data_IF_598817537406
#
_entry.id   IF_598817537406
#
_cell.length_a   1.000
_cell.length_b   1.000
_cell.length_c   1.000
_cell.angle_alpha   90.00
_cell.angle_beta   90.00
_cell.angle_gamma   90.00
#
_symmetry.space_group_name_H-M   'P 1'
#
loop_
_entity.id
_entity.type
_entity.pdbx_description
1 polymer ?
#
# COMPACT_ATOMS: atom_id res chain seq x y z
N UNK A 1 10.61 31.45 -15.44
CA UNK A 1 10.22 29.58 -16.05
C UNK A 1 11.34 28.99 -16.50
N UNK A 2 12.14 27.84 -15.80
CA UNK A 2 13.03 27.67 -16.78
C UNK A 2 12.37 27.46 -18.67
N UNK A 3 12.74 27.18 -19.28
CA UNK A 3 12.57 26.93 -20.44
C UNK A 3 12.65 25.95 -20.75
N UNK A 4 13.92 24.77 -20.76
CA UNK A 4 14.73 23.59 -20.48
C UNK A 4 14.90 22.84 -19.35
N UNK A 5 14.55 21.13 -19.47
CA UNK A 5 14.75 20.69 -17.99
C UNK A 5 14.89 19.28 -18.76
N UNK A 6 16.06 18.44 -18.02
CA UNK A 6 16.59 16.98 -18.42
C UNK A 6 15.23 16.64 -18.52
N UNK A 7 14.40 16.40 -16.82
CA UNK A 7 13.07 15.50 -17.01
C UNK A 7 11.92 16.73 -16.70
N UNK A 8 11.24 16.22 -17.83
CA UNK A 8 9.44 16.98 -16.87
C UNK A 8 8.58 15.58 -16.81
N UNK A 9 7.94 15.84 -15.52
CA UNK A 9 6.84 15.07 -15.46
C UNK A 9 5.62 15.73 -15.56
N UNK A 10 4.59 14.94 -16.26
CA UNK A 10 3.43 16.00 -16.88
C UNK A 10 2.10 14.83 -15.82
N UNK A 11 1.84 15.59 -14.83
CA UNK A 11 0.92 15.62 -13.62
C UNK A 11 1.70 15.39 -12.23
N UNK A 12 0.23 16.04 -11.59
CA UNK A 12 0.83 15.90 -10.26
C UNK A 12 -0.02 15.21 -9.03
N UNK A 13 -0.35 14.02 -9.70
CA UNK A 13 -1.08 13.38 -8.39
C UNK A 13 -0.14 12.19 -7.74
N UNK A 14 -0.40 11.46 -7.21
CA UNK A 14 0.47 10.34 -6.54
C UNK A 14 1.82 9.75 -7.17
N UNK A 15 1.47 9.59 -8.22
CA UNK A 15 1.84 8.64 -9.04
C UNK A 15 3.46 10.03 -10.05
N UNK A 16 3.31 11.03 -10.19
CA UNK A 16 3.70 11.99 -10.64
C UNK A 16 4.86 12.39 -9.94
N UNK A 17 4.09 12.56 -8.19
CA UNK A 17 4.79 13.13 -7.52
C UNK A 17 5.78 12.54 -6.80
N UNK A 18 5.33 10.61 -6.78
CA UNK A 18 6.73 9.66 -6.59
C UNK A 18 7.52 9.77 -7.40
N UNK A 19 7.52 9.60 -8.73
CA UNK A 19 8.50 9.87 -10.01
C UNK A 19 9.49 11.05 -9.86
N UNK A 20 8.71 12.27 -9.65
CA UNK A 20 9.71 13.84 -9.01
C UNK A 20 10.65 13.44 -8.16
N UNK A 21 9.71 12.77 -6.86
CA UNK A 21 10.42 12.58 -5.80
C UNK A 21 11.75 11.57 -5.67
N UNK A 22 11.65 10.27 -6.37
CA UNK A 22 12.70 9.37 -6.71
C UNK A 22 13.54 9.80 -7.26
N UNK A 23 13.21 10.61 -8.83
CA UNK A 23 14.09 11.06 -9.75
C UNK A 23 15.21 12.40 -8.34
N UNK A 24 14.81 13.19 -7.44
CA UNK A 24 15.56 14.01 -7.06
C UNK A 24 16.30 12.89 -6.18
N UNK A 25 15.41 11.95 -5.48
CA UNK A 25 15.89 10.98 -4.50
C UNK A 25 17.41 10.22 -5.26
N UNK A 26 17.40 10.02 -6.74
CA UNK A 26 18.50 9.80 -7.23
C UNK A 26 19.51 11.26 -7.58
N UNK A 27 19.20 11.70 -7.07
CA UNK A 27 20.42 12.98 -7.79
C UNK A 27 20.19 13.83 -9.30
N UNK A 28 18.97 13.37 -9.48
CA UNK A 28 18.74 14.34 -10.86
C UNK A 28 17.70 15.58 -10.46
N UNK A 29 18.82 16.65 -10.74
CA UNK A 29 18.43 18.16 -10.21
C UNK A 29 17.72 19.07 -11.16
N UNK A 30 17.92 18.56 -12.44
CA UNK A 30 17.49 19.45 -13.53
C UNK A 30 15.84 18.43 -13.87
N UNK A 31 14.68 18.68 -12.68
CA UNK A 31 13.92 18.18 -13.01
C UNK A 31 12.47 19.22 -12.93
N UNK A 32 11.56 19.12 -13.56
CA UNK A 32 9.98 19.45 -13.48
C UNK A 32 8.83 18.46 -13.06
N UNK A 33 8.19 19.62 -12.52
CA UNK A 33 6.74 18.76 -12.03
C UNK A 33 5.71 19.94 -12.96
N UNK A 34 4.67 19.47 -14.14
CA UNK A 34 3.72 20.38 -14.65
C UNK A 34 2.26 19.57 -14.26
N UNK A 35 1.77 20.29 -13.67
CA UNK A 35 0.29 20.08 -12.92
C UNK A 35 -0.59 21.12 -13.41
N UNK A 36 -1.96 21.32 -14.08
CA UNK A 36 -2.65 22.01 -14.43
C UNK A 36 -3.64 22.83 -13.53
N UNK A 37 -3.58 21.78 -12.75
CA UNK A 37 -4.43 22.22 -11.51
C UNK A 37 -3.93 22.25 -10.02
N UNK A 38 -4.57 21.62 -9.08
CA UNK A 38 -4.08 21.56 -7.51
C UNK A 38 -3.17 20.04 -8.02
N UNK A 39 -2.31 20.52 -7.36
CA UNK A 39 -1.34 18.77 -6.80
C UNK A 39 -3.06 17.60 -6.10
N UNK A 40 -2.77 16.51 -6.57
CA UNK A 40 -3.79 15.42 -6.36
C UNK A 40 -5.28 15.62 -6.67
N UNK A 41 -5.72 16.61 -7.12
CA UNK A 41 -7.60 16.86 -7.30
C UNK A 41 -7.70 16.35 -8.11
N UNK A 42 -7.04 15.07 -8.84
CA UNK A 42 -7.49 14.14 -9.83
C UNK A 42 -7.88 12.71 -9.20
N UNK A 43 -7.49 11.69 -10.14
CA UNK A 43 -7.68 10.34 -8.80
C UNK A 43 -6.91 10.17 -7.89
N UNK A 44 -5.78 10.76 -7.66
CA UNK A 44 -5.57 10.58 -6.07
C UNK A 44 -6.54 10.85 -5.12
N UNK A 45 -7.10 12.19 -5.27
CA UNK A 45 -8.17 12.48 -4.42
C UNK A 45 -8.90 11.51 -4.24
N UNK A 46 -9.39 10.71 -4.81
CA UNK A 46 -10.51 9.45 -5.07
C UNK A 46 -10.35 8.45 -4.69
N UNK A 47 -9.27 8.13 -4.35
CA UNK A 47 -8.60 7.23 -3.71
C UNK A 47 -9.13 6.74 -2.09
N UNK A 48 -9.49 5.82 -1.79
CA UNK A 48 -10.01 4.95 -0.71
C UNK A 48 -8.84 5.02 0.52
N UNK A 49 -7.01 5.22 -0.22
CA UNK A 49 -6.53 5.60 1.18
C UNK A 49 -5.67 3.97 1.72
N UNK A 50 -6.50 2.84 0.82
CA UNK A 50 -6.01 1.52 1.33
C UNK A 50 -5.09 0.94 1.19
N UNK A 51 -3.85 0.19 2.17
CA UNK A 51 -2.25 0.03 1.26
C UNK A 51 -2.57 -1.61 1.63
N UNK A 52 -2.23 -2.29 0.65
CA UNK A 52 -1.82 -3.85 0.86
C UNK A 52 -0.64 -4.49 0.40
N UNK A 53 -0.46 -5.55 1.04
CA UNK A 53 1.00 -5.82 0.20
C UNK A 53 1.17 -7.30 0.32
N UNK A 54 0.33 -8.04 0.45
CA UNK A 54 0.14 -9.49 -0.10
C UNK A 54 -0.70 -9.46 -1.33
N UNK A 55 0.12 -9.88 -2.85
CA UNK A 55 -0.38 -9.92 -4.09
C UNK A 55 0.04 -11.26 -4.62
N UNK A 56 -1.10 -10.80 -5.38
CA UNK A 56 -0.41 -12.25 -6.56
C UNK A 56 0.90 -12.28 -7.51
N UNK A 57 0.99 -11.21 -7.57
CA UNK A 57 2.24 -10.71 -8.47
C UNK A 57 3.57 -10.31 -7.59
N UNK A 58 4.57 -10.91 -7.93
CA UNK A 58 5.36 -10.92 -6.98
C UNK A 58 5.94 -9.22 -7.06
N UNK A 59 6.16 -8.89 -8.21
CA UNK A 59 6.64 -7.75 -8.27
C UNK A 59 5.87 -6.31 -7.64
N UNK A 60 4.42 -6.37 -8.13
CA UNK A 60 3.62 -5.60 -7.77
C UNK A 60 3.88 -6.28 -5.82
N UNK A 61 3.70 -6.89 -5.19
CA UNK A 61 4.45 -6.91 -3.68
C UNK A 61 5.17 -6.33 -3.44
N UNK A 62 6.48 -6.20 -4.02
CA UNK A 62 7.69 -5.67 -3.68
C UNK A 62 7.08 -4.48 -3.79
N UNK A 63 6.66 -3.81 -4.86
CA UNK A 63 5.98 -2.33 -5.05
C UNK A 63 4.97 -1.97 -3.53
N UNK A 64 4.07 -2.54 -3.11
CA UNK A 64 3.45 -1.96 -2.30
C UNK A 64 4.38 -2.21 -0.79
N UNK A 65 4.77 -3.59 -0.46
CA UNK A 65 5.81 -3.27 0.56
C UNK A 65 6.62 -1.99 0.74
N UNK A 66 7.76 -1.78 -0.24
CA UNK A 66 8.03 -0.14 -0.26
C UNK A 66 7.98 0.45 -0.65
N UNK A 67 5.82 0.97 -0.94
CA UNK A 67 5.25 1.92 -0.43
C UNK A 67 4.91 2.20 0.88
N UNK A 68 4.49 1.63 1.40
CA UNK A 68 4.52 1.73 3.38
C UNK A 68 5.48 2.18 3.59
N UNK A 69 6.85 1.16 3.91
CA UNK A 69 7.73 1.69 4.37
C UNK A 69 8.22 3.35 3.77
N UNK A 70 8.19 3.57 2.62
CA UNK A 70 8.14 4.69 1.68
C UNK A 70 7.38 5.84 2.69
N UNK A 71 6.00 6.28 3.05
CA UNK A 71 5.11 6.67 3.75
C UNK A 71 5.75 7.10 5.12
N UNK A 72 6.33 5.81 5.53
CA UNK A 72 7.00 6.28 6.71
C UNK A 72 7.89 6.86 7.04
N UNK A 73 9.15 6.65 5.79
CA UNK A 73 10.02 7.56 5.59
C UNK A 73 9.85 9.24 5.36
N UNK A 74 8.54 9.18 4.28
CA UNK A 74 8.35 10.80 4.37
C UNK A 74 7.73 11.40 5.46
N UNK A 75 7.00 10.51 6.39
CA UNK A 75 6.58 10.92 7.37
C UNK A 75 7.49 11.93 8.16
N UNK A 76 8.65 10.91 8.61
CA UNK A 76 9.59 11.13 9.15
C UNK A 76 10.85 12.28 8.80
N UNK A 77 10.95 12.19 7.17
CA UNK A 77 11.85 13.32 6.98
C UNK A 77 11.03 14.83 6.44
N UNK A 78 10.00 14.65 6.72
CA UNK A 78 9.08 16.03 6.25
C UNK A 78 8.49 16.96 7.48
N UNK A 79 8.09 15.88 8.78
CA UNK A 79 7.76 15.86 9.33
C UNK A 79 6.08 16.26 9.85
N UNK A 80 5.69 16.01 8.72
CA UNK A 80 3.80 16.02 8.41
C UNK A 80 3.42 14.80 8.67
N UNK A 81 2.55 14.71 9.66
CA UNK A 81 1.19 13.63 9.50
C UNK A 81 0.66 13.69 8.62
N UNK A 82 0.62 12.27 7.41
CA UNK A 82 0.01 11.70 6.61
C UNK A 82 -1.01 10.68 6.57
N UNK A 83 -1.34 10.73 8.00
CA UNK A 83 -2.61 10.10 8.47
C UNK A 83 -2.40 8.56 8.33
N UNK A 84 -1.30 7.86 8.57
CA UNK A 84 -0.59 6.25 7.82
C UNK A 84 -0.97 5.76 9.66
N UNK A 85 -1.49 4.90 9.33
CA UNK A 85 -2.57 4.05 10.14
C UNK A 85 -2.66 2.53 10.09
N UNK A 86 -1.33 2.17 10.17
CA UNK A 86 -0.81 0.61 10.62
C UNK A 86 -1.79 -0.08 11.14
N UNK A 87 -2.99 -0.40 10.66
CA UNK A 87 -3.90 -1.32 11.66
C UNK A 87 -3.96 -3.25 11.14
N UNK A 88 -3.11 -3.44 10.23
CA UNK A 88 -3.15 -4.88 9.70
C UNK A 88 -4.48 -4.86 9.03
N UNK A 89 -4.44 -5.73 8.20
CA UNK A 89 -4.99 -6.69 7.47
C UNK A 89 -5.98 -8.34 7.34
N UNK A 90 -7.11 -8.11 7.30
CA UNK A 90 -7.82 -9.15 7.76
C UNK A 90 -8.06 -9.67 5.81
N UNK A 91 -7.88 -10.60 5.37
CA UNK A 91 -8.51 -11.52 4.18
C UNK A 91 -9.14 -12.56 4.66
N UNK A 92 -10.51 -12.60 4.49
CA UNK A 92 -11.37 -13.92 4.84
C UNK A 92 -11.44 -14.71 3.85
N UNK A 93 -11.65 -15.54 4.34
CA UNK A 93 -12.42 -16.95 3.31
C UNK A 93 -13.74 -17.38 3.95
N UNK A 94 -14.42 -17.32 3.06
CA UNK A 94 -15.98 -17.96 3.17
C UNK A 94 -16.43 -19.84 3.15
N UNK A 95 -15.29 -20.04 2.18
CA UNK A 95 -15.76 -21.35 1.49
C UNK A 95 -14.03 -22.39 1.51
N UNK A 96 -13.70 -23.62 1.31
CA UNK A 96 -12.83 -23.73 1.57
C UNK A 96 -11.51 -23.80 0.79
N UNK A 97 -12.08 -23.59 -0.49
CA UNK A 97 -11.64 -23.05 -2.03
C UNK A 97 -10.71 -21.85 -1.91
N UNK A 98 -11.63 -20.68 -1.28
CA UNK A 98 -10.91 -19.72 -0.81
C UNK A 98 -10.26 -19.42 0.28
N UNK A 99 -10.25 -20.51 1.13
CA UNK A 99 -8.78 -20.87 2.47
C UNK A 99 -7.63 -21.35 1.59
N UNK A 100 -7.94 -22.49 1.03
CA UNK A 100 -6.95 -23.15 -0.15
C UNK A 100 -6.17 -22.23 -0.81
N UNK A 101 -6.86 -21.19 -1.52
CA UNK A 101 -6.43 -20.07 -2.06
C UNK A 101 -5.80 -19.42 -1.50
N UNK A 102 -5.81 -18.67 -0.19
CA UNK A 102 -5.49 -17.69 0.74
C UNK A 102 -4.03 -18.50 1.59
N UNK A 103 -4.39 -19.94 1.86
CA UNK A 103 -3.22 -20.85 1.73
C UNK A 103 -1.86 -20.53 0.85
N UNK A 104 -2.58 -20.68 -0.23
CA UNK A 104 -1.52 -20.22 -1.30
C UNK A 104 -0.99 -18.98 -1.45
N UNK A 105 -1.59 -18.13 -1.18
CA UNK A 105 -1.11 -16.54 -1.25
C UNK A 105 -0.15 -16.40 -0.17
N UNK A 106 -0.70 -17.11 1.18
CA UNK A 106 0.39 -16.80 2.05
C UNK A 106 1.73 -17.14 2.26
N UNK A 107 1.80 -18.76 1.47
CA UNK A 107 3.16 -19.51 1.13
C UNK A 107 3.84 -18.71 0.33
N UNK A 108 3.86 -18.21 -1.05
CA UNK A 108 3.30 -17.18 -1.78
C UNK A 108 4.39 -15.68 -0.91
N UNK A 109 3.72 -14.82 -0.19
CA UNK A 109 4.00 -14.05 0.84
C UNK A 109 5.28 -14.23 1.37
N UNK A 110 4.86 -15.24 2.36
CA UNK A 110 6.28 -15.95 3.04
C UNK A 110 7.80 -16.21 2.21
N UNK A 111 7.67 -16.41 0.77
CA UNK A 111 8.62 -16.57 -0.04
C UNK A 111 9.23 -15.37 -0.24
N UNK A 112 8.01 -14.37 -0.28
CA UNK A 112 8.86 -12.74 -0.55
C UNK A 112 9.29 -12.02 0.39
N UNK A 113 8.86 -12.58 1.56
CA UNK A 113 9.81 -12.24 3.16
C UNK A 113 8.85 -11.55 3.85
N UNK A 114 7.04 -11.71 3.56
CA UNK A 114 6.12 -11.18 4.47
C UNK A 114 5.69 -11.42 5.82
N UNK A 115 5.65 -11.09 6.54
CA UNK A 115 4.74 -11.80 7.84
C UNK A 115 3.37 -11.78 7.99
N UNK A 116 2.96 -12.33 6.99
CA UNK A 116 1.83 -12.92 6.99
C UNK A 116 1.41 -14.12 7.77
N UNK A 117 0.36 -13.95 9.16
CA UNK A 117 -0.45 -15.07 9.49
C UNK A 117 -1.61 -16.17 9.07
N UNK A 118 -1.52 -17.45 8.84
CA UNK A 118 -2.78 -18.21 9.14
C UNK A 118 -3.68 -17.77 9.59
N UNK A 119 -5.12 -17.17 10.31
CA UNK A 119 -5.73 -17.34 11.47
C UNK A 119 -6.92 -17.95 11.57
N UNK A 120 -7.26 -18.26 12.82
CA UNK A 120 -9.05 -18.99 12.26
C UNK A 120 -9.52 -17.25 12.62
N UNK A 121 -11.25 -17.76 12.43
CA UNK A 121 -11.99 -16.52 12.30
C UNK A 121 -13.03 -16.32 13.74
N UNK A 122 -12.01 -17.11 14.99
CA UNK A 122 -12.44 -16.48 15.78
C UNK A 122 -10.96 -15.40 16.08
N UNK A 123 -9.82 -16.12 16.23
CA UNK A 123 -8.90 -14.66 15.93
C UNK A 123 -8.98 -13.58 15.36
N UNK A 124 -9.52 -13.50 13.76
CA UNK A 124 -10.11 -12.66 12.89
C UNK A 124 -10.94 -11.77 13.75
N UNK A 125 -11.79 -12.03 14.70
CA UNK A 125 -13.13 -10.93 14.87
C UNK A 125 -12.45 -10.55 16.32
N UNK A 126 -11.16 -11.17 16.84
CA UNK A 126 -10.46 -10.76 17.99
C UNK A 126 -10.12 -9.11 17.23
N UNK A 127 -9.53 -9.44 16.27
CA UNK A 127 -8.66 -8.07 15.22
C UNK A 127 -10.06 -7.36 14.75
N UNK A 128 -11.11 -7.36 14.36
CA UNK A 128 -12.50 -6.72 13.67
C UNK A 128 -13.31 -7.30 14.19
N UNK A 129 -13.67 -6.50 15.29
CA UNK A 129 -15.67 -7.58 16.08
C UNK A 129 -16.62 -6.87 15.36
N UNK A 130 -16.48 -6.67 14.63
CA UNK A 130 -18.00 -6.51 13.75
C UNK A 130 -17.13 -7.60 12.67
N UNK A 131 -17.05 -8.16 12.51
CA UNK A 131 -16.97 -10.00 11.79
C UNK A 131 -17.73 -10.68 12.78
N UNK A 132 -18.70 -11.28 12.51
CA UNK A 132 -19.09 -12.47 12.89
C UNK A 132 -18.49 -13.58 12.16
N UNK A 133 -17.81 -14.86 13.01
CA UNK A 133 -16.81 -15.77 12.39
C UNK A 133 -17.29 -17.00 12.03
N UNK A 134 -18.83 -16.88 12.01
CA UNK A 134 -19.37 -18.19 11.91
C UNK A 134 -19.49 -18.12 10.09
N UNK A 135 -19.56 -17.16 9.85
CA UNK A 135 -19.71 -17.03 8.04
C UNK A 135 -18.42 -17.65 6.80
N UNK A 136 -17.07 -17.81 8.33
CA UNK A 136 -15.98 -17.96 7.78
C UNK A 136 -15.00 -19.18 8.08
N UNK A 137 -14.36 -19.54 7.32
CA UNK A 137 -13.63 -21.27 7.40
C UNK A 137 -12.06 -20.87 8.07
N UNK A 138 -11.57 -19.78 7.18
CA UNK A 138 -9.96 -19.54 7.84
C UNK A 138 -9.93 -18.21 7.65
N UNK A 139 -8.63 -17.88 7.37
CA UNK A 139 -8.54 -15.89 7.50
C UNK A 139 -6.95 -16.08 7.26
N UNK A 140 -6.04 -14.69 6.59
CA UNK A 140 -5.31 -14.25 7.23
C UNK A 140 -5.14 -13.17 7.24
N UNK A 141 -4.00 -12.55 8.27
CA UNK A 141 -3.55 -11.35 8.84
C UNK A 141 -2.36 -11.20 8.32
N UNK A 142 -2.25 -9.82 7.88
CA UNK A 142 -1.49 -8.84 7.18
C UNK A 142 -0.66 -8.03 8.63
N UNK A 143 0.12 -7.89 9.49
CA UNK A 143 0.29 -6.63 10.60
C UNK A 143 0.46 -5.42 9.86
N UNK A 144 1.32 -5.25 8.30
CA UNK A 144 1.72 -4.10 8.28
C UNK A 144 0.60 -3.59 6.74
N UNK A 145 -0.53 -4.35 6.61
CA UNK A 145 -1.52 -3.46 6.12
C UNK A 145 -2.05 -2.36 7.04
N UNK A 146 -2.60 -1.21 6.34
CA UNK A 146 -3.56 -0.53 7.02
C UNK A 146 -4.07 0.78 6.00
N UNK A 147 -4.26 2.13 6.22
CA UNK A 147 -4.93 2.95 5.50
C UNK A 147 -3.99 4.41 5.52
N UNK A 148 -4.07 4.93 4.59
CA UNK A 148 -3.81 6.49 4.93
C UNK A 148 -4.88 7.07 4.76
N UNK A 149 -5.71 8.70 5.85
CA UNK A 149 -6.39 9.63 5.38
C UNK A 149 -6.33 10.35 4.62
#
# INVERSE_FOLDING_TARGET
MKSHVQVCVIGGGVVGCSVLYHLTKLGWTDVMLLERSELTSGSTWHAAGGMHTVNGDPNVAQLQQYTIKLYEEIQEISGQDIGLHLTGGVMLAGTEDRFDWLKSLHAKGRYLGMETEIISPKEAAEIMPLLDPKHFVGAVYDPIEGHLD
#
